data_IF_898918591342
#
_entry.id   IF_898918591342
#
_cell.length_a   1.000
_cell.length_b   1.000
_cell.length_c   1.000
_cell.angle_alpha   90.00
_cell.angle_beta   90.00
_cell.angle_gamma   90.00
#
_symmetry.space_group_name_H-M   'P 1'
#
loop_
_entity.id
_entity.type
_entity.pdbx_description
1 polymer ?
#
# COMPACT_ATOMS: atom_id res chain seq x y z
N UNK A 1 30.37 -1.09 -6.72
CA UNK A 1 29.83 -1.73 -7.96
C UNK A 1 28.36 -0.96 -6.91
N UNK A 2 27.15 -0.46 -7.61
CA UNK A 2 26.10 -0.14 -7.49
C UNK A 2 25.35 -1.09 -6.27
N UNK A 3 24.39 -1.33 -5.56
CA UNK A 3 23.95 -2.34 -4.87
C UNK A 3 22.75 -2.47 -5.73
N UNK A 4 22.65 -3.98 -6.21
CA UNK A 4 21.22 -4.40 -6.80
C UNK A 4 19.84 -3.95 -6.13
N UNK A 5 18.96 -3.34 -6.77
CA UNK A 5 17.47 -2.78 -6.37
C UNK A 5 16.93 -3.61 -5.89
N UNK A 6 16.63 -4.55 -5.94
CA UNK A 6 15.76 -5.74 -5.29
C UNK A 6 14.65 -5.82 -4.29
N UNK A 7 13.67 -5.98 -4.93
CA UNK A 7 12.48 -5.87 -4.63
C UNK A 7 11.68 -7.31 -4.74
N UNK A 8 11.22 -8.13 -3.03
CA UNK A 8 10.03 -9.03 -3.37
C UNK A 8 8.88 -8.76 -2.86
N UNK A 9 7.99 -9.02 -3.86
CA UNK A 9 6.52 -9.24 -3.66
C UNK A 9 5.64 -10.29 -3.27
N UNK A 10 5.19 -10.36 -2.49
CA UNK A 10 4.70 -11.42 -1.26
C UNK A 10 2.87 -10.96 -1.75
N UNK A 11 2.42 -12.13 -2.52
CA UNK A 11 1.30 -11.89 -2.82
C UNK A 11 0.95 -11.07 -3.76
N UNK A 12 0.27 -12.09 -5.06
CA UNK A 12 0.33 -11.50 -6.67
C UNK A 12 -1.68 -11.18 -6.32
N UNK A 13 -2.23 -10.80 -5.42
CA UNK A 13 -3.34 -10.29 -5.70
C UNK A 13 -3.23 -9.10 -6.28
N UNK A 14 -4.86 -7.94 -6.34
CA UNK A 14 -5.03 -7.16 -7.26
C UNK A 14 -3.63 -6.07 -6.69
N UNK A 15 -3.52 -6.16 -5.51
CA UNK A 15 -2.95 -4.64 -5.18
C UNK A 15 -1.82 -5.76 -5.37
N UNK A 16 -0.90 -6.63 -5.24
CA UNK A 16 0.69 -6.39 -5.21
C UNK A 16 0.87 -6.48 -7.05
N UNK A 17 -0.20 -6.93 -8.19
CA UNK A 17 -0.09 -6.85 -9.44
C UNK A 17 -0.06 -5.03 -9.84
N UNK A 18 -0.89 -4.57 -9.14
CA UNK A 18 -0.62 -2.89 -9.36
C UNK A 18 0.14 -2.47 -8.93
N UNK A 19 0.66 -2.78 -8.42
CA UNK A 19 2.40 -2.65 -7.56
C UNK A 19 3.55 -2.74 -8.66
N UNK A 20 3.20 -4.30 -8.89
CA UNK A 20 4.33 -4.51 -9.71
C UNK A 20 4.18 -3.77 -11.26
N UNK A 21 3.01 -3.93 -11.61
CA UNK A 21 3.18 -3.20 -12.72
C UNK A 21 3.20 -1.83 -12.40
N UNK A 22 3.20 -0.98 -11.71
CA UNK A 22 3.60 0.30 -11.47
C UNK A 22 5.26 0.41 -11.08
N UNK A 23 5.91 -0.46 -11.11
CA UNK A 23 7.42 -0.47 -10.81
C UNK A 23 7.82 -0.81 -12.32
N UNK A 24 6.96 -1.85 -13.00
CA UNK A 24 7.59 -1.78 -14.67
C UNK A 24 7.34 -0.41 -15.65
N UNK A 25 6.26 0.38 -15.20
CA UNK A 25 6.01 1.72 -15.82
C UNK A 25 6.93 2.85 -15.42
N UNK A 26 7.27 2.84 -13.83
CA UNK A 26 8.32 3.88 -13.27
C UNK A 26 9.78 3.69 -13.63
N UNK A 27 10.15 2.28 -13.67
CA UNK A 27 11.34 1.82 -13.19
C UNK A 27 11.91 2.23 -12.20
N UNK A 28 13.68 2.03 -12.05
CA UNK A 28 14.27 2.55 -10.36
C UNK A 28 14.35 1.46 -9.69
N UNK A 29 14.07 -0.01 -9.95
CA UNK A 29 14.54 -1.36 -9.62
C UNK A 29 15.27 -2.00 -10.46
N UNK A 30 16.04 -2.81 -9.91
CA UNK A 30 16.79 -3.99 -11.53
C UNK A 30 16.20 -5.31 -11.28
N UNK A 31 15.30 -5.79 -10.19
CA UNK A 31 15.03 -6.65 -10.10
C UNK A 31 13.91 -7.14 -8.99
N UNK A 32 12.59 -7.67 -9.70
CA UNK A 32 11.14 -7.63 -8.85
C UNK A 32 11.03 -9.45 -8.73
N UNK A 33 10.63 -9.40 -7.77
CA UNK A 33 10.35 -11.17 -7.62
C UNK A 33 9.45 -11.06 -6.96
N UNK A 34 8.50 -12.25 -7.82
CA UNK A 34 7.14 -12.10 -7.76
C UNK A 34 6.69 -14.08 -6.26
N UNK A 35 6.33 -13.72 -5.36
CA UNK A 35 5.92 -14.64 -4.66
C UNK A 35 4.45 -15.12 -4.55
N UNK A 36 4.07 -15.95 -4.24
CA UNK A 36 2.24 -16.37 -4.04
C UNK A 36 2.70 -17.94 -3.46
N UNK A 37 1.46 -18.26 -2.72
CA UNK A 37 1.31 -19.25 -1.89
C UNK A 37 0.95 -20.49 -3.09
N UNK A 38 -0.30 -19.80 -4.70
CA UNK A 38 -0.33 -20.50 -5.93
C UNK A 38 0.46 -19.81 -6.54
N UNK A 39 1.89 -20.83 -6.40
CA UNK A 39 3.38 -20.55 -7.51
C UNK A 39 3.06 -20.72 -9.02
N UNK A 40 2.11 -21.11 -9.24
CA UNK A 40 2.22 -21.35 -10.84
C UNK A 40 1.27 -20.06 -11.44
N UNK A 41 0.51 -19.22 -10.36
CA UNK A 41 0.11 -17.82 -10.81
C UNK A 41 0.91 -17.02 -10.56
N UNK A 42 2.02 -16.82 -9.48
CA UNK A 42 2.85 -15.99 -9.72
C UNK A 42 3.74 -16.11 -10.65
N UNK A 43 3.97 -17.53 -11.68
CA UNK A 43 4.67 -17.51 -12.70
C UNK A 43 4.07 -16.81 -13.92
N UNK A 44 2.79 -16.87 -14.02
CA UNK A 44 2.03 -16.68 -15.30
C UNK A 44 2.39 -14.69 -15.40
N UNK A 45 1.90 -14.29 -13.54
CA UNK A 45 2.13 -12.82 -13.43
C UNK A 45 3.45 -11.85 -13.90
N UNK A 46 4.66 -13.15 -13.60
CA UNK A 46 5.86 -12.57 -13.92
C UNK A 46 5.95 -13.01 -15.43
N UNK A 47 5.41 -13.90 -15.81
CA UNK A 47 5.15 -13.64 -17.63
C UNK A 47 4.78 -12.48 -18.06
N UNK A 48 3.85 -12.57 -17.90
CA UNK A 48 2.84 -11.17 -18.23
C UNK A 48 3.61 -9.79 -18.03
N UNK A 49 4.16 -9.57 -16.86
CA UNK A 49 5.12 -8.36 -16.82
C UNK A 49 6.36 -8.55 -17.06
N UNK A 50 7.25 -9.87 -17.80
CA UNK A 50 8.07 -9.39 -18.41
C UNK A 50 7.83 -9.21 -20.25
N UNK A 51 6.83 -9.82 -20.51
CA UNK A 51 5.62 -9.57 -21.70
C UNK A 51 5.67 -7.81 -22.14
N UNK A 52 6.09 -7.29 -20.79
CA UNK A 52 5.60 -5.52 -21.12
C UNK A 52 7.21 -5.01 -20.84
N UNK A 53 8.28 -5.75 -20.83
CA UNK A 53 9.52 -5.04 -20.31
C UNK A 53 9.69 -4.53 -22.04
N UNK A 54 9.10 -4.80 -22.85
CA UNK A 54 9.96 -3.76 -23.98
C UNK A 54 9.75 -2.74 -24.10
N UNK A 55 8.33 -2.22 -23.57
CA UNK A 55 8.04 -1.03 -23.56
C UNK A 55 7.89 -0.33 -22.26
N UNK A 56 8.85 -1.17 -21.12
CA UNK A 56 9.20 -0.37 -19.78
C UNK A 56 10.48 0.46 -20.27
N UNK A 57 10.55 1.70 -19.32
CA UNK A 57 11.38 2.67 -19.20
C UNK A 57 13.35 2.25 -18.87
N UNK A 58 13.45 1.03 -18.42
CA UNK A 58 14.88 0.69 -18.32
C UNK A 58 14.42 -1.09 -17.99
N UNK A 59 15.86 -1.86 -17.81
CA UNK A 59 15.72 -2.74 -17.70
C UNK A 59 15.53 -3.24 -16.46
N UNK A 60 14.40 -4.77 -16.39
CA UNK A 60 14.76 -5.10 -15.02
C UNK A 60 14.29 -6.80 -14.96
N UNK A 61 14.99 -7.49 -14.09
CA UNK A 61 15.08 -8.94 -14.79
C UNK A 61 13.74 -8.98 -13.60
N UNK A 62 12.64 -9.95 -13.98
CA UNK A 62 11.46 -10.45 -13.51
C UNK A 62 11.00 -11.53 -13.58
N UNK A 63 10.53 -12.55 -12.22
CA UNK A 63 10.60 -13.74 -12.06
C UNK A 63 9.61 -14.21 -11.05
N UNK A 64 9.24 -15.03 -11.00
CA UNK A 64 8.51 -16.07 -9.76
C UNK A 64 9.21 -16.32 -8.57
N UNK A 65 9.73 -16.34 -7.72
CA UNK A 65 10.88 -16.87 -6.57
C UNK A 65 10.26 -18.25 -5.24
N UNK A 66 11.04 -17.33 -4.62
CA UNK A 66 10.75 -18.33 -3.29
C UNK A 66 10.86 -17.17 -2.36
N UNK A 67 11.46 -17.44 -0.66
CA UNK A 67 11.36 -16.77 0.45
C UNK A 67 12.92 -16.88 0.33
N UNK A 68 13.70 -17.90 -0.43
CA UNK A 68 15.04 -17.95 0.17
C UNK A 68 15.92 -16.39 -0.69
N UNK A 69 14.95 -16.25 -2.03
CA UNK A 69 15.07 -14.79 -2.78
C UNK A 69 14.81 -13.41 -1.66
N UNK A 70 14.80 -13.14 -0.48
CA UNK A 70 13.88 -12.18 0.00
C UNK A 70 15.93 -12.07 0.89
N UNK A 71 16.65 -12.54 1.20
CA UNK A 71 18.06 -12.35 1.77
C UNK A 71 18.64 -11.69 0.89
N UNK A 72 18.43 -11.20 -0.10
CA UNK A 72 19.38 -10.42 -0.52
C UNK A 72 18.88 -8.81 -1.18
N UNK A 73 17.28 -8.84 -0.65
CA UNK A 73 16.47 -7.85 -1.61
C UNK A 73 16.22 -6.81 -0.27
N UNK A 74 16.58 -5.79 -0.67
CA UNK A 74 16.25 -4.21 -0.25
C UNK A 74 15.40 -3.77 0.20
N UNK A 75 14.28 -4.53 -0.43
CA UNK A 75 12.79 -3.83 0.25
C UNK A 75 11.59 -5.61 -0.27
N UNK A 76 11.33 -6.01 0.79
CA UNK A 76 10.01 -6.79 1.20
C UNK A 76 8.50 -6.00 0.96
N UNK A 77 7.74 -6.47 0.01
CA UNK A 77 6.68 -5.53 0.12
C UNK A 77 5.12 -6.83 0.30
N UNK A 78 4.59 -6.74 1.28
CA UNK A 78 3.60 -7.43 1.93
C UNK A 78 2.24 -7.31 1.52
N UNK A 79 1.62 -7.96 0.31
CA UNK A 79 0.32 -7.74 0.17
C UNK A 79 -0.79 -9.22 0.41
N UNK A 80 -0.01 -9.95 0.56
CA UNK A 80 -0.76 -11.32 0.93
C UNK A 80 -1.46 -11.10 1.87
N UNK A 81 -2.93 -11.65 2.33
CA UNK A 81 -4.27 -11.63 2.96
C UNK A 81 -5.19 -12.02 2.52
N UNK A 82 -6.20 -12.86 3.06
CA UNK A 82 -7.36 -13.20 2.95
C UNK A 82 -7.99 -12.37 2.64
N UNK A 83 -9.28 -12.58 1.46
CA UNK A 83 -10.23 -11.41 1.52
C UNK A 83 -11.72 -11.77 2.43
N UNK A 84 -12.16 -11.03 2.82
CA UNK A 84 -13.21 -11.09 4.01
C UNK A 84 -14.37 -12.23 2.93
N UNK A 85 -14.75 -12.43 3.63
CA UNK A 85 -16.37 -14.33 3.75
C UNK A 85 -17.61 -13.11 3.62
N UNK A 86 -18.51 -13.07 2.79
CA UNK A 86 -20.12 -12.65 3.31
C UNK A 86 -19.94 -13.05 4.63
N UNK A 87 -19.94 -13.96 5.72
CA UNK A 87 -20.24 -14.13 6.94
C UNK A 87 -19.40 -14.43 7.79
N UNK A 88 -18.13 -13.48 7.57
CA UNK A 88 -16.57 -13.39 8.38
C UNK A 88 -16.95 -12.08 9.03
N UNK A 89 -16.89 -11.88 10.31
CA UNK A 89 -16.26 -11.20 11.21
C UNK A 89 -15.07 -10.19 10.54
N UNK A 90 -14.91 -8.61 11.05
CA UNK A 90 -13.51 -8.32 10.87
C UNK A 90 -12.86 -8.69 12.00
N UNK A 91 -13.05 -9.24 13.14
CA UNK A 91 -12.48 -9.67 14.00
C UNK A 91 -11.78 -11.06 13.49
N UNK A 92 -12.83 -12.07 12.78
CA UNK A 92 -12.30 -12.93 12.66
C UNK A 92 -11.04 -13.34 10.98
N UNK A 93 -11.64 -11.92 10.32
CA UNK A 93 -10.54 -11.58 9.18
C UNK A 93 -9.30 -11.36 9.91
N UNK A 94 -9.15 -10.45 10.96
CA UNK A 94 -8.43 -10.22 11.65
C UNK A 94 -7.26 -10.95 11.80
N UNK A 95 -7.68 -12.47 12.60
CA UNK A 95 -7.51 -12.90 13.33
C UNK A 95 -6.04 -14.52 12.63
N UNK A 96 -7.49 -14.26 11.13
CA UNK A 96 -6.69 -14.88 10.18
C UNK A 96 -5.79 -14.25 9.44
N UNK A 97 -5.79 -13.44 9.05
CA UNK A 97 -4.67 -12.68 8.13
C UNK A 97 -3.47 -12.33 9.38
N UNK A 98 -3.58 -12.03 10.58
CA UNK A 98 -2.60 -12.10 11.44
C UNK A 98 -1.70 -13.61 11.43
N UNK A 99 -2.32 -14.67 11.44
CA UNK A 99 -1.02 -15.74 11.57
C UNK A 99 -0.90 -15.91 10.04
N UNK A 100 -1.31 -15.91 9.14
CA UNK A 100 -1.09 -15.40 7.55
C UNK A 100 0.49 -14.71 7.75
N UNK A 101 -0.09 -13.50 8.21
CA UNK A 101 1.44 -12.26 8.03
C UNK A 101 2.67 -12.60 8.60
N UNK A 102 1.98 -14.02 10.25
CA UNK A 102 3.36 -14.23 11.16
C UNK A 102 3.58 -15.17 10.64
N UNK A 103 3.34 -16.25 9.75
CA UNK A 103 4.13 -17.11 8.81
C UNK A 103 4.93 -16.85 7.63
N UNK A 104 4.29 -15.86 7.14
CA UNK A 104 5.12 -14.93 5.71
C UNK A 104 6.47 -14.03 6.48
N UNK A 105 6.06 -13.46 7.65
CA UNK A 105 7.35 -12.45 8.64
C UNK A 105 7.89 -13.99 8.34
N UNK A 106 7.78 -14.48 9.31
CA UNK A 106 8.73 -15.53 9.57
C UNK A 106 10.05 -16.35 8.92
N UNK A 107 8.89 -16.81 7.46
CA UNK A 107 9.21 -17.47 6.70
C UNK A 107 10.69 -16.53 5.64
N UNK A 108 10.19 -15.08 5.73
CA UNK A 108 10.76 -13.53 5.20
C UNK A 108 12.59 -13.43 6.17
N UNK A 109 12.21 -13.53 7.65
CA UNK A 109 13.13 -13.61 8.27
C UNK A 109 14.02 -14.36 8.54
N UNK A 110 13.73 -16.02 7.99
CA UNK A 110 14.68 -17.43 7.90
C UNK A 110 15.69 -17.18 6.73
N UNK A 111 15.25 -16.44 5.71
CA UNK A 111 15.98 -16.34 4.61
C UNK A 111 17.36 -15.47 5.18
N UNK A 112 17.18 -14.76 6.37
CA UNK A 112 18.58 -13.85 6.91
C UNK A 112 18.24 -12.48 5.98
N UNK A 113 17.12 -11.85 5.88
CA UNK A 113 16.95 -10.99 5.60
C UNK A 113 16.98 -9.54 6.30
N UNK A 114 17.45 -8.69 6.13
CA UNK A 114 18.02 -7.48 6.79
C UNK A 114 17.57 -5.99 6.13
N UNK A 115 16.54 -6.06 5.38
CA UNK A 115 15.80 -4.85 4.65
C UNK A 115 15.47 -3.98 5.20
N UNK A 116 13.87 -3.25 4.31
CA UNK A 116 13.12 -2.63 4.52
C UNK A 116 11.28 -3.68 4.29
N UNK A 117 10.83 -4.19 5.56
CA UNK A 117 9.40 -4.31 4.90
C UNK A 117 8.20 -3.20 4.51
N UNK A 118 7.28 -3.46 3.82
CA UNK A 118 6.21 -2.55 3.47
C UNK A 118 5.37 -3.43 3.55
N UNK A 119 4.60 -3.04 4.77
CA UNK A 119 2.84 -3.75 4.46
C UNK A 119 1.98 -3.08 4.16
N UNK A 120 0.84 -3.97 3.19
CA UNK A 120 -0.39 -3.18 2.05
C UNK A 120 -1.32 -4.08 2.62
N UNK A 121 -1.48 -5.04 3.67
CA UNK A 121 -2.10 -6.08 3.53
C UNK A 121 -3.35 -5.61 4.91
N UNK A 122 -4.60 -5.30 4.68
CA UNK A 122 -5.52 -5.24 5.55
C UNK A 122 -5.91 -6.20 6.67
N UNK A 123 -5.90 -6.11 7.68
CA UNK A 123 -6.09 -4.55 8.49
C UNK A 123 -4.96 -4.02 8.79
N UNK A 124 -4.68 -3.09 7.92
CA UNK A 124 -2.96 -2.60 7.79
C UNK A 124 -2.13 -1.97 8.98
N UNK A 125 -2.82 -1.46 9.83
CA UNK A 125 -2.03 -1.46 11.41
C UNK A 125 -1.57 -2.07 12.32
N UNK A 126 -2.84 -3.13 12.33
CA UNK A 126 -2.73 -4.67 13.24
C UNK A 126 -1.53 -5.30 12.08
N UNK A 127 -1.38 -5.14 11.43
CA UNK A 127 -0.65 -6.29 10.62
C UNK A 127 0.62 -5.85 10.29
N UNK A 128 0.66 -4.54 10.47
CA UNK A 128 2.21 -3.97 10.31
C UNK A 128 3.01 -4.29 11.96
N UNK A 129 1.71 -3.96 13.01
CA UNK A 129 2.68 -4.15 14.49
C UNK A 129 2.59 -6.02 14.46
N UNK A 130 1.94 -7.34 13.76
CA UNK A 130 2.40 -8.12 13.61
C UNK A 130 3.54 -8.20 13.07
N UNK A 131 3.66 -7.98 11.66
CA UNK A 131 4.72 -8.20 11.07
C UNK A 131 6.19 -7.71 12.13
N UNK A 132 6.19 -6.16 12.68
CA UNK A 132 7.28 -5.52 13.65
C UNK A 132 7.43 -6.49 14.21
N UNK A 133 6.63 -6.97 15.87
CA UNK A 133 6.40 -7.94 16.81
C UNK A 133 7.08 -9.28 16.08
N UNK A 134 7.36 -9.93 15.16
CA UNK A 134 7.79 -11.40 14.75
C UNK A 134 9.47 -10.53 13.83
N UNK A 135 9.21 -10.14 13.03
CA UNK A 135 10.79 -9.81 12.50
C UNK A 135 11.51 -9.38 13.28
N UNK A 136 11.34 -8.78 14.57
CA UNK A 136 11.96 -8.69 15.37
C UNK A 136 13.17 -7.32 14.52
N UNK A 137 13.01 -6.31 13.46
CA UNK A 137 13.53 -5.57 13.19
C UNK A 137 13.65 -4.14 13.68
N UNK A 138 14.13 -3.19 13.51
CA UNK A 138 14.01 -1.58 14.03
C UNK A 138 12.67 -1.19 13.18
N UNK A 139 12.24 -0.39 14.43
CA UNK A 139 10.43 0.21 14.16
C UNK A 139 10.83 0.51 12.62
N UNK A 140 11.47 1.44 12.40
CA UNK A 140 11.74 2.37 11.01
C UNK A 140 12.14 1.73 9.65
N UNK A 141 12.34 0.40 10.01
CA UNK A 141 12.05 -0.82 8.74
C UNK A 141 11.00 -1.72 8.94
N UNK A 142 10.08 -1.48 9.42
CA UNK A 142 8.88 -1.77 8.80
C UNK A 142 7.98 -0.75 9.15
N UNK A 143 6.98 -0.73 7.83
CA UNK A 143 6.25 0.46 7.37
C UNK A 143 4.89 -0.13 6.69
N UNK A 144 4.06 0.61 7.13
CA UNK A 144 2.52 0.12 6.81
C UNK A 144 2.32 1.51 5.82
N UNK A 145 1.66 1.10 4.79
CA UNK A 145 0.85 1.59 3.69
C UNK A 145 -0.25 3.06 4.59
N UNK A 146 -0.53 2.48 5.39
CA UNK A 146 -1.45 3.31 6.53
C UNK A 146 -2.30 3.79 5.65
N UNK A 147 -2.38 5.51 5.65
CA UNK A 147 -3.37 6.15 4.95
C UNK A 147 -2.94 7.12 3.69
N UNK A 148 -2.19 6.38 3.05
CA UNK A 148 -1.36 7.19 1.83
C UNK A 148 -2.56 6.72 0.69
N UNK A 149 -3.55 5.77 0.55
CA UNK A 149 -4.86 5.88 0.29
C UNK A 149 -5.86 6.58 0.28
N UNK A 150 -5.82 6.91 1.55
CA UNK A 150 -7.10 8.09 1.93
C UNK A 150 -6.50 9.37 1.89
N UNK A 151 -4.88 9.70 2.25
CA UNK A 151 -4.44 10.68 1.30
C UNK A 151 -4.92 11.45 -0.28
N UNK A 152 -4.52 10.69 -0.61
CA UNK A 152 -4.94 10.59 -2.46
C UNK A 152 -6.12 10.61 -2.63
N UNK A 153 -6.97 10.21 -2.11
CA UNK A 153 -8.65 10.25 -2.34
C UNK A 153 -9.05 11.49 -2.03
N UNK A 154 -9.02 11.83 -0.82
CA UNK A 154 -8.34 13.38 0.26
C UNK A 154 -8.52 14.44 -1.09
N UNK A 155 -7.28 14.35 -1.63
CA UNK A 155 -6.41 15.44 -2.64
C UNK A 155 -7.14 15.23 -3.67
N UNK A 156 -7.66 13.92 -4.54
CA UNK A 156 -8.70 13.66 -5.44
C UNK A 156 -10.08 14.41 -5.68
N UNK A 157 -10.52 14.54 -4.50
CA UNK A 157 -12.05 14.71 -4.11
C UNK A 157 -11.49 16.83 -3.89
N UNK A 158 -10.73 17.02 -3.08
CA UNK A 158 -10.82 18.90 -3.27
C UNK A 158 -9.78 19.02 -4.08
N UNK A 159 -9.34 18.24 -5.60
CA UNK A 159 -8.74 19.30 -6.38
C UNK A 159 -9.91 19.44 -7.54
N UNK A 160 -11.35 18.58 -7.36
CA UNK A 160 -12.57 18.16 -7.86
C UNK A 160 -13.47 19.63 -7.58
N UNK A 161 -13.14 19.58 -6.41
CA UNK A 161 -14.31 20.88 -5.24
C UNK A 161 -13.42 21.65 -5.53
N UNK A 162 -12.15 22.23 -5.76
CA UNK A 162 -11.88 23.63 -5.23
C UNK A 162 -11.19 24.02 -7.13
N UNK A 163 -10.98 22.95 -7.98
CA UNK A 163 -10.86 23.32 -9.36
C UNK A 163 -9.48 23.48 -9.50
N UNK A 164 -8.61 22.85 -8.69
CA UNK A 164 -7.04 22.58 -8.88
C UNK A 164 -6.56 21.87 -9.30
N UNK A 165 -5.05 21.64 -9.84
CA UNK A 165 -4.34 20.51 -9.70
C UNK A 165 -4.29 19.56 -8.29
N UNK A 166 -4.24 18.10 -8.54
CA UNK A 166 -4.05 17.35 -7.29
C UNK A 166 -2.60 18.05 -6.62
N UNK A 167 -1.65 18.12 -7.61
CA UNK A 167 0.00 18.30 -7.52
C UNK A 167 -0.12 19.51 -6.32
N UNK A 168 -1.04 20.56 -6.72
CA UNK A 168 -1.06 21.97 -5.68
C UNK A 168 -2.06 21.67 -4.67
N UNK A 169 -2.33 20.68 -4.24
CA UNK A 169 -2.94 19.88 -2.89
C UNK A 169 -1.59 19.26 -2.03
N UNK A 170 -1.55 19.93 -1.07
CA UNK A 170 -0.66 19.91 0.57
C UNK A 170 -1.46 18.96 1.72
N UNK A 171 -2.65 18.45 1.50
CA UNK A 171 -3.44 17.89 2.48
C UNK A 171 -2.98 16.14 2.89
N UNK A 172 -3.10 15.92 4.01
CA UNK A 172 -3.08 14.45 4.43
C UNK A 172 -3.88 13.72 5.48
N UNK A 173 -4.28 12.55 5.06
CA UNK A 173 -5.33 12.07 6.14
C UNK A 173 -4.16 11.07 7.41
N UNK A 174 -4.06 11.52 8.44
CA UNK A 174 -3.39 11.18 9.64
C UNK A 174 -4.34 10.31 10.47
N UNK A 175 -3.22 9.07 11.08
CA UNK A 175 -3.99 8.24 11.92
C UNK A 175 -4.23 6.79 11.78
N UNK A 176 -4.82 6.10 12.19
CA UNK A 176 -4.93 4.34 11.72
C UNK A 176 -5.80 4.75 10.71
N UNK A 177 -5.61 3.93 9.92
CA UNK A 177 -6.34 3.45 8.52
C UNK A 177 -7.74 2.92 8.83
N UNK A 178 -8.74 3.53 9.45
CA UNK A 178 -10.01 3.04 9.62
C UNK A 178 -10.97 4.42 9.84
N UNK A 179 -11.76 4.47 11.03
CA UNK A 179 -12.59 5.55 11.44
C UNK A 179 -12.15 6.46 12.52
N UNK A 180 -10.91 6.25 13.17
CA UNK A 180 -10.67 7.23 13.80
C UNK A 180 -9.64 8.08 12.83
N UNK A 181 -9.18 8.20 11.49
CA UNK A 181 -8.65 8.82 10.88
C UNK A 181 -9.10 10.32 10.79
N UNK A 182 -8.15 11.23 10.51
CA UNK A 182 -8.28 12.89 10.98
C UNK A 182 -7.50 13.81 10.18
N UNK A 183 -7.97 14.52 9.17
CA UNK A 183 -7.17 15.45 8.92
C UNK A 183 -6.64 16.86 9.37
N UNK A 184 -5.33 16.96 9.63
CA UNK A 184 -5.05 18.14 10.10
C UNK A 184 -5.02 19.28 9.59
N UNK A 185 -6.57 19.89 9.36
CA UNK A 185 -6.71 21.09 8.36
C UNK A 185 -5.47 22.47 8.36
N UNK A 186 -5.51 22.88 10.10
CA UNK A 186 -3.91 23.66 9.97
C UNK A 186 -2.82 23.33 9.18
N UNK A 187 -2.31 21.99 9.17
CA UNK A 187 -1.29 21.71 8.01
C UNK A 187 -1.61 21.70 6.37
N UNK A 188 -2.93 22.16 6.08
CA UNK A 188 -3.19 21.30 4.98
C UNK A 188 -3.02 22.63 3.99
N UNK A 189 -2.15 22.83 3.17
CA UNK A 189 -2.34 23.73 2.11
C UNK A 189 -2.55 23.16 0.11
N UNK A 190 -3.21 24.97 -0.18
CA UNK A 190 -3.39 24.88 -1.24
C UNK A 190 -2.80 25.97 -2.08
N UNK A 191 -1.92 25.00 -3.24
CA UNK A 191 -0.86 26.27 -3.57
C UNK A 191 -0.17 26.54 -2.00
N UNK A 192 0.27 28.03 -2.07
CA UNK A 192 0.86 28.78 -1.33
C UNK A 192 -0.17 29.22 0.16
N UNK A 193 -1.41 28.92 0.17
CA UNK A 193 -2.62 29.59 0.75
C UNK A 193 -2.76 28.22 2.16
N UNK A 194 -3.02 28.58 3.06
CA UNK A 194 -3.62 27.13 4.15
C UNK A 194 -4.90 27.03 3.65
N UNK A 195 -5.39 26.07 3.58
CA UNK A 195 -6.50 25.66 3.25
C UNK A 195 -7.86 26.24 3.59
N UNK A 196 -7.36 26.46 5.15
CA UNK A 196 -8.71 27.00 6.27
C UNK A 196 -8.53 28.69 5.56
N UNK A 197 -8.28 29.03 4.92
CA UNK A 197 -8.44 30.80 4.66
C UNK A 197 -9.49 30.80 3.17
N UNK A 198 -9.02 29.30 2.52
CA UNK A 198 -9.57 28.61 1.50
C UNK A 198 -11.30 28.57 1.88
N UNK A 199 -11.08 27.90 2.67
CA UNK A 199 -12.49 27.17 3.58
C UNK A 199 -13.60 28.14 4.51
N UNK A 200 -12.70 29.24 4.53
CA UNK A 200 -13.77 30.24 5.32
C UNK A 200 -14.40 31.27 4.51
N UNK A 201 -14.05 31.36 3.14
CA UNK A 201 -14.96 32.13 1.81
C UNK A 201 -15.66 30.60 1.31
N UNK A 202 -16.22 29.69 1.75
CA UNK A 202 -17.24 28.52 1.03
C UNK A 202 -17.79 27.63 1.90
N UNK A 203 -18.39 28.12 2.59
CA UNK A 203 -19.32 27.69 4.02
C UNK A 203 -19.97 25.84 3.30
N UNK A 204 -20.13 25.57 2.15
CA UNK A 204 -20.22 24.41 2.17
C UNK A 204 -19.48 23.10 2.11
N UNK A 205 -18.78 23.18 2.57
CA UNK A 205 -17.64 21.94 2.73
C UNK A 205 -17.59 21.27 3.93
N UNK A 206 -18.54 21.22 4.27
CA UNK A 206 -18.88 20.45 5.97
C UNK A 206 -19.44 18.95 5.40
N UNK A 207 -19.90 18.44 3.88
CA UNK A 207 -19.80 17.24 3.86
C UNK A 207 -18.68 16.29 3.56
N UNK A 208 -17.64 17.48 2.84
CA UNK A 208 -16.49 16.80 2.62
C UNK A 208 -15.34 15.99 3.52
N UNK A 209 -15.87 16.97 4.90
CA UNK A 209 -14.93 16.11 6.67
C UNK A 209 -15.32 15.23 7.10
N UNK A 210 -16.28 14.26 6.27
CA UNK A 210 -16.25 12.74 6.99
C UNK A 210 -15.56 12.07 6.35
N UNK A 211 -15.21 11.32 7.11
CA UNK A 211 -14.16 10.11 6.77
C UNK A 211 -14.51 9.20 5.88
N UNK A 212 -13.51 9.30 4.95
CA UNK A 212 -13.20 8.53 3.60
C UNK A 212 -14.15 7.42 3.69
N UNK A 213 -14.42 6.52 4.68
CA UNK A 213 -15.30 5.18 5.09
C UNK A 213 -16.32 5.58 4.96
N UNK A 214 -17.36 7.06 5.53
CA UNK A 214 -18.64 7.17 5.51
C UNK A 214 -18.92 8.08 4.08
N UNK A 215 -17.87 7.91 3.04
CA UNK A 215 -18.48 8.33 1.80
C UNK A 215 -18.83 7.34 0.71
N UNK A 216 -18.20 6.33 1.25
CA UNK A 216 -18.22 5.05 0.81
C UNK A 216 -19.80 4.30 1.10
N UNK A 217 -19.94 4.98 2.38
CA UNK A 217 -21.15 3.72 2.35
C UNK A 217 -22.73 4.60 1.55
N UNK A 218 -22.66 6.42 1.55
CA UNK A 218 -23.47 6.48 0.95
C UNK A 218 -23.39 6.67 -0.74
N UNK A 219 -22.31 6.38 -1.01
CA UNK A 219 -22.43 6.20 -2.58
C UNK A 219 -22.82 4.29 -2.76
N UNK A 220 -22.69 3.50 -2.19
CA UNK A 220 -23.65 2.12 -2.43
C UNK A 220 -24.75 2.45 -2.19
N UNK A 221 -25.21 3.17 -1.44
CA UNK A 221 -26.92 3.15 -1.74
C UNK A 221 -27.60 3.70 -2.43
N UNK A 222 -27.02 4.09 -3.76
CA UNK A 222 -27.63 4.94 -4.86
C UNK A 222 -27.75 3.95 -5.91
N UNK A 223 -27.00 2.73 -5.98
CA UNK A 223 -27.45 1.43 -7.05
C UNK A 223 -27.77 0.42 -7.26
#
# INVERSE_FOLDING_TARGET
MSEKRKIVLVGTGFVGMSMAYSFLSTGGIDELVLLDVAKEKAVGEAMDLQHGLPYARGKMEIYAGDYADCRDASIVVITAGAAQKPEETRLDLTAKNAKIMKSVVESIMASGFDGILIIASNPVDAMTYVAQKVSGLPTERVIGSGTILDTARLRYMMSEYLDVSTSNIHAYIMGEHGDSSFVPWTNAYVGCKICWTCWMKRAEIYPICMTSTQMYSRQGMKS
#
